data_IF_790342700620
#
_entry.id   IF_790342700620
#
_cell.length_a   1.000
_cell.length_b   1.000
_cell.length_c   1.000
_cell.angle_alpha   90.00
_cell.angle_beta   90.00
_cell.angle_gamma   90.00
#
_symmetry.space_group_name_H-M   'P 1'
#
loop_
_entity.id
_entity.type
_entity.pdbx_description
1 polymer ?
#
# COMPACT_ATOMS: atom_id res chain seq x y z
N UNK A 1 8.98 -11.62 1.47
CA UNK A 1 9.81 -10.72 2.06
C UNK A 1 10.11 -10.19 3.14
N UNK A 2 9.04 -8.81 2.98
CA UNK A 2 9.03 -7.72 4.02
C UNK A 2 8.52 -8.56 5.85
N UNK A 3 7.52 -9.16 5.41
CA UNK A 3 7.35 -10.05 7.07
C UNK A 3 8.53 -11.06 7.35
N UNK A 4 9.17 -11.80 6.49
CA UNK A 4 10.42 -13.13 6.27
C UNK A 4 11.45 -11.92 7.14
N UNK A 5 11.50 -10.86 6.62
CA UNK A 5 12.89 -10.32 7.80
C UNK A 5 13.10 -10.40 8.90
N UNK A 6 12.07 -10.15 9.87
CA UNK A 6 11.43 -10.24 11.05
C UNK A 6 12.15 -8.68 11.76
N UNK A 7 12.95 -7.55 11.02
CA UNK A 7 13.59 -6.60 11.67
C UNK A 7 12.42 -5.68 11.50
N UNK A 8 10.71 -5.91 10.73
CA UNK A 8 10.05 -4.75 10.38
C UNK A 8 8.16 -5.50 10.92
N UNK A 9 7.95 -4.18 11.44
CA UNK A 9 6.41 -4.30 11.81
C UNK A 9 5.80 -4.53 11.01
N UNK A 10 4.68 -5.33 10.06
CA UNK A 10 4.26 -5.87 8.75
C UNK A 10 2.80 -5.48 8.96
N UNK A 11 2.05 -4.57 8.52
CA UNK A 11 0.88 -4.61 8.44
C UNK A 11 0.41 -4.75 6.69
N UNK A 12 -0.74 -5.40 6.44
CA UNK A 12 -1.30 -5.85 5.80
C UNK A 12 -2.53 -4.99 4.85
N UNK A 13 -2.21 -3.72 4.21
CA UNK A 13 -3.24 -2.88 3.81
C UNK A 13 -4.45 -2.43 5.14
N UNK A 14 -3.92 -1.93 6.06
CA UNK A 14 -3.96 -1.49 7.40
C UNK A 14 -5.15 -0.14 7.37
N UNK A 15 -5.17 0.43 5.81
CA UNK A 15 -6.28 1.26 4.98
C UNK A 15 -7.02 1.05 4.67
N UNK A 16 -7.17 -0.24 3.69
CA UNK A 16 -7.62 -1.10 3.43
C UNK A 16 -9.21 -1.55 4.53
N UNK A 17 -8.58 -2.16 5.18
CA UNK A 17 -9.53 -2.82 6.62
C UNK A 17 -10.45 -1.73 6.82
N UNK A 18 -10.33 -0.51 6.94
CA UNK A 18 -11.53 0.68 7.40
C UNK A 18 -11.89 1.05 6.21
N UNK A 19 -11.71 1.18 5.16
CA UNK A 19 -12.23 1.01 3.73
C UNK A 19 -13.22 0.50 3.23
N UNK A 20 -12.96 -0.81 3.59
CA UNK A 20 -13.96 -1.82 2.92
C UNK A 20 -15.02 -2.10 4.38
N UNK A 21 -14.35 -2.05 5.18
CA UNK A 21 -15.25 -2.53 6.32
C UNK A 21 -15.28 -1.89 7.99
N UNK A 22 -14.92 -0.72 7.93
CA UNK A 22 -14.73 0.44 8.90
C UNK A 22 -16.53 0.57 9.17
N UNK A 23 -16.53 1.62 10.52
CA UNK A 23 -17.85 2.36 10.47
C UNK A 23 -18.29 3.17 9.45
N UNK A 24 -18.14 3.57 8.44
CA UNK A 24 -18.26 4.31 7.41
C UNK A 24 -17.53 3.54 6.33
N UNK A 25 -17.87 2.53 6.04
CA UNK A 25 -16.96 2.34 4.34
C UNK A 25 -17.38 2.85 3.50
N UNK A 26 -16.60 2.89 2.79
CA UNK A 26 -16.20 4.20 1.32
C UNK A 26 -15.62 3.49 0.20
N UNK A 27 -15.76 1.87 0.19
CA UNK A 27 -16.24 1.15 -0.42
C UNK A 27 -17.45 0.96 -2.16
N UNK A 28 -17.53 1.69 -3.02
CA UNK A 28 -17.98 1.40 -3.64
C UNK A 28 -19.60 0.16 -3.74
N UNK A 29 -19.01 -1.08 -3.63
CA UNK A 29 -19.82 -2.20 -3.33
C UNK A 29 -19.94 -2.10 -2.18
N UNK A 30 -20.26 -1.02 -1.21
CA UNK A 30 -20.90 -1.14 0.10
C UNK A 30 -22.32 -1.17 0.06
N UNK A 31 -22.86 -1.80 0.65
CA UNK A 31 -24.93 -1.83 0.61
C UNK A 31 -24.84 -1.54 2.17
N UNK A 32 -26.25 -0.66 2.12
CA UNK A 32 -26.94 -0.03 3.37
C UNK A 32 -27.21 -1.48 4.20
N UNK A 33 -27.05 -1.67 5.35
CA UNK A 33 -26.82 -3.14 6.41
C UNK A 33 -25.61 -3.97 6.12
N UNK A 34 -24.70 -3.97 4.96
CA UNK A 34 -23.79 -4.30 5.21
C UNK A 34 -22.79 -4.60 6.72
N UNK A 35 -22.31 -5.75 7.09
CA UNK A 35 -21.20 -5.78 8.50
C UNK A 35 -20.31 -4.66 7.93
N UNK A 36 -20.17 -3.68 9.30
CA UNK A 36 -19.23 -3.04 9.87
C UNK A 36 -18.50 -3.39 11.05
N UNK A 37 -17.49 -2.32 10.89
CA UNK A 37 -16.88 -2.90 12.16
C UNK A 37 -16.70 -1.39 13.26
N UNK A 38 -16.92 -1.52 14.19
CA UNK A 38 -17.51 -0.86 15.54
C UNK A 38 -15.97 -0.32 15.47
N UNK A 39 -15.42 1.14 15.73
CA UNK A 39 -14.18 1.56 16.26
C UNK A 39 -13.05 1.58 15.13
N UNK A 40 -13.39 0.99 14.11
CA UNK A 40 -12.72 0.91 12.68
C UNK A 40 -12.78 2.49 12.07
N UNK A 41 -12.19 2.88 12.03
CA UNK A 41 -11.89 4.39 11.75
C UNK A 41 -10.50 4.60 10.28
N UNK A 42 -10.41 5.31 9.75
CA UNK A 42 -9.39 5.99 8.91
C UNK A 42 -8.13 6.31 10.08
N UNK A 43 -9.16 7.07 11.18
CA UNK A 43 -8.21 7.49 11.87
C UNK A 43 -8.04 6.75 13.58
N UNK A 44 -8.78 5.62 13.76
CA UNK A 44 -7.85 5.05 14.30
C UNK A 44 -7.15 4.13 14.13
N UNK A 45 -6.78 3.35 12.87
CA UNK A 45 -6.29 2.85 12.05
C UNK A 45 -4.96 4.03 11.82
N UNK A 46 -4.84 5.08 11.50
CA UNK A 46 -3.12 6.41 11.77
C UNK A 46 -2.97 6.35 13.12
N UNK A 47 -3.86 6.70 14.36
CA UNK A 47 -3.70 6.29 15.38
C UNK A 47 -2.69 5.25 15.88
N UNK A 48 -3.09 4.17 15.73
CA UNK A 48 -2.57 2.74 16.13
C UNK A 48 -1.14 2.60 15.06
N UNK A 49 -0.77 3.18 13.69
CA UNK A 49 0.12 3.04 12.95
C UNK A 49 0.88 4.22 14.11
N UNK A 50 0.86 5.40 14.06
CA UNK A 50 1.52 6.68 14.83
C UNK A 50 1.96 5.76 15.77
N UNK A 51 1.25 5.23 17.08
CA UNK A 51 1.55 4.49 17.84
C UNK A 51 2.37 3.38 18.04
N UNK A 52 2.54 2.39 16.91
CA UNK A 52 3.35 1.57 16.41
C UNK A 52 4.60 2.21 16.12
N UNK A 53 4.50 3.08 15.28
CA UNK A 53 5.68 3.60 15.08
C UNK A 53 6.15 4.34 16.01
N UNK A 54 6.25 4.52 17.08
CA UNK A 54 6.88 4.80 18.56
C UNK A 54 7.62 4.08 18.54
N UNK A 55 7.89 2.17 18.62
CA UNK A 55 7.88 1.47 19.15
C UNK A 55 8.70 0.58 18.13
N UNK A 56 8.43 0.69 16.51
CA UNK A 56 8.80 -0.10 15.47
C UNK A 56 9.30 0.42 14.16
N UNK A 57 9.79 -0.53 13.42
CA UNK A 57 9.96 0.38 12.31
C UNK A 57 9.12 -0.37 11.46
N UNK A 58 7.62 0.71 10.54
CA UNK A 58 6.68 0.27 9.91
C UNK A 58 7.00 -0.46 9.09
N UNK A 59 6.54 -1.26 8.18
CA UNK A 59 6.32 -1.77 6.77
C UNK A 59 4.63 -1.73 6.32
N UNK A 60 4.15 -1.34 5.94
CA UNK A 60 2.71 -1.58 5.24
C UNK A 60 2.79 -1.08 3.88
N UNK A 61 2.01 -2.27 2.52
CA UNK A 61 1.36 -1.69 1.80
C UNK A 61 -0.27 -1.64 1.59
N UNK A 62 -1.01 -0.58 1.20
CA UNK A 62 -1.93 -0.08 0.54
C UNK A 62 -2.15 0.14 -0.25
N UNK A 63 -3.36 0.28 -0.87
CA UNK A 63 -3.96 0.91 -2.16
C UNK A 63 -3.92 2.50 -2.09
N UNK A 64 -3.92 3.49 -2.74
CA UNK A 64 -4.02 4.87 -2.73
C UNK A 64 -5.30 5.31 -2.16
N UNK A 65 -6.24 4.99 -3.22
CA UNK A 65 -7.31 5.32 -3.05
C UNK A 65 -8.46 5.01 -1.48
N UNK A 66 -7.39 4.06 -0.75
CA UNK A 66 -7.98 3.77 0.46
C UNK A 66 -8.13 5.56 1.21
N UNK A 67 -7.00 6.30 1.11
CA UNK A 67 -6.73 7.52 1.54
C UNK A 67 -6.62 8.39 0.45
N UNK A 68 -7.20 8.74 -0.54
CA UNK A 68 -7.28 9.69 -1.20
C UNK A 68 -7.90 11.06 -0.82
N UNK A 69 -8.56 10.87 -0.41
CA UNK A 69 -9.20 12.51 0.28
C UNK A 69 -8.36 12.96 1.30
N UNK A 70 -7.67 12.07 2.00
CA UNK A 70 -7.22 12.51 3.14
C UNK A 70 -5.55 12.64 2.70
N UNK A 71 -5.02 13.05 1.73
CA UNK A 71 -3.80 13.19 1.07
C UNK A 71 -3.55 14.64 1.24
N UNK A 72 -2.22 15.18 2.24
CA UNK A 72 -1.89 16.02 2.32
C UNK A 72 -0.13 15.90 2.53
N UNK A 73 0.60 17.48 2.39
CA UNK A 73 1.78 17.65 2.90
C UNK A 73 2.32 16.85 4.35
N UNK A 74 1.27 16.80 5.24
CA UNK A 74 1.66 16.36 6.43
C UNK A 74 1.86 15.09 6.67
N UNK A 75 0.76 14.62 6.03
CA UNK A 75 0.05 13.06 6.06
C UNK A 75 1.23 12.24 5.43
N UNK A 76 1.47 12.68 4.31
CA UNK A 76 2.53 11.95 3.19
C UNK A 76 4.22 12.05 3.47
N UNK A 77 4.09 13.59 4.30
CA UNK A 77 5.43 13.59 4.73
C UNK A 77 5.99 11.91 5.68
N UNK A 78 5.10 11.56 6.51
CA UNK A 78 5.70 10.34 7.63
C UNK A 78 5.77 9.37 7.09
N UNK A 79 5.83 8.91 5.50
CA UNK A 79 6.27 7.61 4.98
C UNK A 79 7.49 8.00 3.82
N UNK A 80 8.02 6.98 3.83
CA UNK A 80 9.24 6.48 2.73
C UNK A 80 8.51 5.79 1.58
N UNK A 81 8.10 6.26 0.57
CA UNK A 81 7.51 6.20 -0.72
C UNK A 81 7.91 4.78 -1.14
N UNK A 82 6.99 3.89 -1.78
CA UNK A 82 7.39 2.89 -2.78
C UNK A 82 7.11 2.56 -3.82
N UNK A 83 7.12 2.17 -5.14
CA UNK A 83 5.38 2.03 -5.71
C UNK A 83 5.70 0.56 -6.64
N UNK A 84 4.93 -0.25 -6.49
CA UNK A 84 4.71 -1.55 -7.33
C UNK A 84 3.57 -1.36 -8.30
N UNK A 85 4.13 -1.73 -9.46
CA UNK A 85 3.38 -1.29 -11.03
C UNK A 85 2.96 -2.98 -11.50
N UNK A 86 2.63 -3.10 -12.48
CA UNK A 86 2.08 -4.14 -13.07
C UNK A 86 1.41 -3.96 -14.17
N UNK A 87 1.78 -4.99 -15.42
CA UNK A 87 0.84 -4.32 -16.63
C UNK A 87 -0.85 -4.45 -16.41
N UNK A 88 -1.37 -3.35 -16.93
CA UNK A 88 -3.11 -3.55 -16.39
C UNK A 88 -4.07 -4.51 -16.73
N UNK A 89 -3.42 -5.14 -18.23
CA UNK A 89 -4.36 -6.76 -18.56
C UNK A 89 -4.06 -7.58 -18.05
N UNK A 90 -2.62 -7.65 -17.02
CA UNK A 90 -2.59 -8.92 -16.43
C UNK A 90 -3.07 -8.29 -15.36
N UNK A 91 -3.37 -7.30 -14.18
CA UNK A 91 -3.69 -6.94 -13.44
C UNK A 91 -5.15 -7.04 -13.04
N UNK A 92 -5.94 -5.94 -14.42
CA UNK A 92 -7.39 -6.72 -14.07
C UNK A 92 -7.88 -7.78 -15.06
N UNK A 93 -7.20 -8.75 -15.39
CA UNK A 93 -7.88 -10.28 -15.72
C UNK A 93 -7.70 -10.67 -14.52
N UNK A 94 -6.56 -10.88 -13.82
CA UNK A 94 -6.46 -11.40 -12.48
C UNK A 94 -7.63 -10.69 -11.26
N UNK A 95 -7.92 -9.62 -11.93
CA UNK A 95 -8.92 -9.37 -10.02
C UNK A 95 -9.92 -9.79 -10.68
N UNK A 96 -10.42 -9.88 -12.19
CA UNK A 96 -11.64 -10.13 -12.47
C UNK A 96 -12.25 -11.97 -12.18
N UNK A 97 -11.00 -12.42 -12.54
CA UNK A 97 -10.86 -14.16 -12.10
C UNK A 97 -11.29 -14.47 -10.39
N UNK A 98 -10.66 -13.78 -9.72
CA UNK A 98 -10.85 -13.51 -8.13
C UNK A 98 -12.10 -12.66 -7.57
N UNK A 99 -12.57 -11.61 -7.93
CA UNK A 99 -13.59 -10.66 -8.21
C UNK A 99 -14.56 -10.23 -9.05
N UNK A 100 -14.96 -10.78 -9.60
CA UNK A 100 -15.68 -10.48 -11.12
C UNK A 100 -16.73 -9.45 -10.95
N UNK A 101 -16.96 -9.15 -9.86
CA UNK A 101 -17.67 -7.97 -9.29
C UNK A 101 -17.48 -6.67 -8.53
N UNK A 102 -15.90 -6.85 -9.00
CA UNK A 102 -15.09 -5.57 -8.73
C UNK A 102 -15.66 -4.00 -9.47
N UNK A 103 -15.28 -3.14 -8.59
CA UNK A 103 -15.51 -2.18 -9.10
C UNK A 103 -14.16 -1.44 -9.81
N UNK A 104 -14.38 -0.29 -10.63
CA UNK A 104 -13.18 0.18 -11.41
C UNK A 104 -12.41 0.87 -10.95
N UNK A 105 -13.10 1.56 -9.37
CA UNK A 105 -11.87 2.24 -7.71
C UNK A 105 -11.32 1.23 -7.50
N UNK A 106 -11.36 0.10 -7.10
CA UNK A 106 -10.81 -0.58 -6.48
C UNK A 106 -9.38 -1.42 -7.77
N UNK A 107 -9.08 -1.14 -8.45
CA UNK A 107 -7.97 -1.10 -9.01
C UNK A 107 -6.88 0.10 -8.81
N UNK A 108 -7.38 1.33 -8.71
CA UNK A 108 -6.63 2.16 -8.01
C UNK A 108 -5.64 2.69 -8.83
N UNK A 109 -5.60 2.81 -10.66
CA UNK A 109 -4.29 2.63 -11.71
C UNK A 109 -4.12 4.96 -11.64
N UNK A 110 -5.47 5.26 -11.14
CA UNK A 110 -5.88 6.80 -11.33
C UNK A 110 -5.24 7.21 -10.34
N UNK A 111 -5.08 6.83 -9.01
CA UNK A 111 -4.56 7.55 -7.82
C UNK A 111 -3.52 6.94 -7.59
N UNK A 112 -3.15 5.90 -8.20
CA UNK A 112 -1.52 5.17 -7.51
C UNK A 112 -0.70 6.19 -8.96
N UNK A 113 -0.89 6.89 -9.94
CA UNK A 113 -0.60 8.06 -10.73
C UNK A 113 -0.30 9.12 -10.28
N UNK A 114 -1.65 9.57 -9.45
CA UNK A 114 -1.51 11.03 -9.08
C UNK A 114 -0.79 10.64 -7.97
N UNK A 115 -0.53 9.70 -6.87
CA UNK A 115 0.12 10.11 -5.56
C UNK A 115 2.04 9.87 -6.29
N UNK A 116 2.07 9.07 -7.03
CA UNK A 116 3.38 9.50 -7.50
C UNK A 116 3.98 10.33 -8.30
N UNK A 117 2.62 11.17 -9.05
CA UNK A 117 3.09 12.52 -9.09
C UNK A 117 2.72 13.76 -8.08
N UNK A 118 2.57 13.50 -7.39
CA UNK A 118 2.32 14.09 -5.95
C UNK A 118 3.74 14.58 -5.34
N UNK A 119 4.06 12.90 -5.07
CA UNK A 119 4.92 12.77 -4.24
C UNK A 119 6.42 13.54 -4.95
N UNK A 120 6.14 13.02 -6.03
CA UNK A 120 7.39 13.12 -7.03
C UNK A 120 8.06 15.11 -7.45
N UNK A 121 6.95 15.81 -7.18
CA UNK A 121 6.85 16.83 -7.56
C UNK A 121 6.90 17.59 -6.14
N UNK A 122 6.64 16.90 -4.90
CA UNK A 122 7.11 17.46 -3.30
C UNK A 122 8.42 17.33 -2.86
N UNK A 123 8.46 15.97 -3.50
CA UNK A 123 9.85 15.75 -2.98
C UNK A 123 11.08 15.95 -3.86
N UNK A 124 11.15 16.50 -5.19
CA UNK A 124 12.10 16.50 -5.91
C UNK A 124 12.41 15.30 -6.44
N UNK A 125 12.42 14.26 -5.86
CA UNK A 125 12.87 12.90 -6.53
C UNK A 125 11.69 12.07 -6.90
N UNK A 126 11.56 10.80 -7.59
CA UNK A 126 10.66 10.15 -7.81
C UNK A 126 11.08 9.22 -6.83
N UNK A 127 10.35 8.67 -6.20
CA UNK A 127 9.91 7.57 -5.53
C UNK A 127 10.42 6.02 -6.33
N UNK A 128 11.26 5.00 -5.23
CA UNK A 128 11.13 4.24 -6.16
C UNK A 128 9.95 3.32 -6.90
N UNK A 129 10.11 3.17 -8.05
CA UNK A 129 9.46 1.92 -9.05
C UNK A 129 9.74 0.69 -9.08
N UNK A 130 8.84 -0.46 -8.89
CA UNK A 130 9.29 -1.90 -8.65
C UNK A 130 8.61 -2.72 -9.62
N UNK A 131 8.81 -2.90 -10.95
CA UNK A 131 7.97 -3.49 -11.82
C UNK A 131 7.64 -5.21 -11.11
N UNK A 132 6.54 -5.60 -11.36
CA UNK A 132 6.29 -7.04 -10.63
C UNK A 132 7.10 -8.11 -11.41
N UNK A 133 6.73 -7.85 -12.86
CA UNK A 133 7.27 -9.25 -13.85
C UNK A 133 8.86 -9.02 -13.38
N UNK A 134 9.88 -7.61 -13.45
CA UNK A 134 10.95 -7.94 -13.31
C UNK A 134 11.29 -8.32 -11.20
N UNK A 135 10.42 -8.17 -10.90
CA UNK A 135 10.71 -9.19 -9.09
C UNK A 135 10.49 -10.69 -9.74
N UNK A 136 9.81 -10.61 -10.17
CA UNK A 136 9.16 -12.04 -10.44
C UNK A 136 10.42 -12.58 -11.18
N UNK A 137 10.97 -12.05 -12.09
CA UNK A 137 11.88 -13.10 -13.00
C UNK A 137 13.41 -12.95 -12.24
N UNK A 138 13.61 -11.98 -11.08
CA UNK A 138 14.77 -11.10 -10.68
C UNK A 138 14.69 -10.91 -9.52
N UNK A 139 13.99 -11.93 -8.56
CA UNK A 139 13.58 -11.79 -7.23
C UNK A 139 15.11 -11.00 -6.23
N UNK A 140 15.97 -11.69 -6.35
CA UNK A 140 16.66 -11.57 -5.25
C UNK A 140 17.44 -9.97 -5.82
N UNK A 141 17.57 -9.63 -6.76
CA UNK A 141 18.32 -8.29 -7.75
C UNK A 141 17.43 -7.50 -7.30
N UNK A 142 16.49 -7.32 -7.68
CA UNK A 142 15.08 -6.59 -7.57
C UNK A 142 15.08 -6.13 -6.00
N UNK A 143 14.67 -6.52 -5.02
CA UNK A 143 14.90 -6.82 -3.82
C UNK A 143 15.74 -6.10 -3.02
N UNK A 144 17.46 -6.53 -3.58
CA UNK A 144 18.19 -5.69 -3.30
C UNK A 144 18.15 -4.30 -3.34
N UNK A 145 17.87 -3.84 -4.90
CA UNK A 145 17.89 -2.46 -5.39
C UNK A 145 16.57 -1.96 -4.58
N UNK A 146 15.59 -2.49 -4.41
CA UNK A 146 14.37 -1.74 -3.53
C UNK A 146 14.98 -1.96 -1.96
N UNK A 147 15.50 -2.41 -0.85
CA UNK A 147 16.10 -2.52 -0.49
C UNK A 147 16.86 -1.17 0.31
N UNK A 148 18.17 -0.95 -0.98
CA UNK A 148 18.92 0.38 -0.72
C UNK A 148 18.01 1.64 -1.11
N UNK A 149 17.17 1.31 -2.28
CA UNK A 149 16.43 2.09 -2.66
C UNK A 149 15.53 2.87 -1.33
N UNK A 150 15.33 2.02 -0.81
CA UNK A 150 14.28 3.00 0.79
C UNK A 150 15.04 2.88 1.61
N UNK A 151 16.15 2.58 1.66
CA UNK A 151 17.23 2.95 3.16
C UNK A 151 17.00 1.62 4.26
N UNK A 152 17.07 0.40 3.64
CA UNK A 152 16.95 -0.42 4.57
C UNK A 152 17.88 -1.64 4.05
N UNK A 153 18.49 -2.54 5.10
CA UNK A 153 19.92 -3.24 4.59
C UNK A 153 18.63 -4.31 4.11
N UNK A 154 19.38 -4.88 2.76
CA UNK A 154 18.92 -6.11 2.12
C UNK A 154 19.24 -7.66 2.81
N UNK A 155 18.20 -8.49 3.49
CA UNK A 155 18.35 -10.06 4.29
C UNK A 155 18.09 -10.69 2.62
N UNK A 156 19.39 -11.32 3.44
CA UNK A 156 19.02 -12.82 1.96
C UNK A 156 17.94 -14.37 2.29
N UNK A 157 18.28 -14.28 3.62
CA UNK A 157 17.92 -15.41 4.30
C UNK A 157 15.74 -14.92 4.16
N UNK A 158 15.74 -13.55 3.99
CA UNK A 158 13.99 -13.11 3.91
C UNK A 158 13.36 -13.85 2.22
N UNK A 159 14.25 -13.92 1.95
CA UNK A 159 13.69 -14.75 0.35
C UNK A 159 13.35 -16.16 0.10
N UNK A 160 13.74 -16.98 1.29
CA UNK A 160 13.36 -18.42 0.93
C UNK A 160 12.13 -18.36 1.98
#
# INVERSE_FOLDING_TARGET
>A
MMRQRGDLYCMHEPFGEAWYQGEEPLCPRYKYGDKTTPGLTLESVWDNIQHLANKHKIFFKDFPHYISHMWNQELLSHFTHAFLIRDPAKTITSINNQWPDFDELEVGFPEQRALFDLISATNGKHPPIIDSDDLLERPKEMTKIFCYAVGIPFIEEALT
#
